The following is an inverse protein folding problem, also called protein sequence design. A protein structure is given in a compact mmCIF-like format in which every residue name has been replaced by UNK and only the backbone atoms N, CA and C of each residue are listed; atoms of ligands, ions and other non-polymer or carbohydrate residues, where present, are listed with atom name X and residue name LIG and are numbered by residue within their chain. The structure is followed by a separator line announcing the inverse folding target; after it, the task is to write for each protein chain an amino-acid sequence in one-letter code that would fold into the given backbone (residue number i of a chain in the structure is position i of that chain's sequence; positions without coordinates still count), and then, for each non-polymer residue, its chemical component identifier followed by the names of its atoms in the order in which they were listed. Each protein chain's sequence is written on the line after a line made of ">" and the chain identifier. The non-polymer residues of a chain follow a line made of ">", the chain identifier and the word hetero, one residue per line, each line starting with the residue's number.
data_IF_294182754592
#
_entry.id   IF_294182754592
#
_cell.length_a   1.000
_cell.length_b   1.000
_cell.length_c   1.000
_cell.angle_alpha   90.00
_cell.angle_beta   90.00
_cell.angle_gamma   90.00
#
_symmetry.space_group_name_H-M   'P 1'
#
loop_
_entity.id
_entity.type
_entity.pdbx_description
1 polymer ?
#
# COMPACT_ATOMS: atom_id res chain seq x y z
N UNK A 1 -1.02 2.73 26.97
CA UNK A 1 -1.17 1.55 26.13
C UNK A 1 -2.28 2.09 25.03
N UNK A 2 -1.53 2.10 23.49
CA UNK A 2 -2.91 1.97 22.84
C UNK A 2 -3.43 0.87 22.34
N UNK A 3 -4.66 0.95 22.16
CA UNK A 3 -4.84 -0.41 22.20
C UNK A 3 -4.88 -1.00 20.57
N UNK A 4 -5.34 -1.94 20.07
CA UNK A 4 -4.66 -2.23 19.18
C UNK A 4 -5.55 -1.58 17.46
N UNK A 5 -7.03 -1.27 18.18
CA UNK A 5 -8.07 -0.28 17.41
C UNK A 5 -7.78 1.10 17.03
N UNK A 6 -6.70 1.66 18.32
CA UNK A 6 -6.31 2.94 18.06
C UNK A 6 -4.72 2.90 17.27
N UNK A 7 -4.02 2.07 17.25
CA UNK A 7 -2.70 1.71 16.45
C UNK A 7 -3.23 1.57 15.31
N UNK A 8 -3.68 1.08 14.49
CA UNK A 8 -4.73 0.78 13.45
C UNK A 8 -4.70 2.20 12.67
N UNK A 9 -6.06 3.14 13.04
CA UNK A 9 -5.78 4.38 13.13
C UNK A 9 -5.25 5.27 12.82
N UNK A 10 -4.07 5.28 13.78
CA UNK A 10 -2.70 5.88 13.53
C UNK A 10 -2.23 5.68 12.57
N UNK A 11 -1.81 4.36 12.60
CA UNK A 11 -1.26 3.94 10.94
C UNK A 11 -2.15 4.29 9.30
N UNK A 12 -3.48 4.32 9.83
CA UNK A 12 -3.80 4.47 8.62
C UNK A 12 -3.95 6.14 8.60
N UNK A 13 -4.29 7.09 9.67
CA UNK A 13 -3.75 8.17 9.44
C UNK A 13 -2.56 9.08 8.80
N UNK A 14 -1.30 8.26 8.78
CA UNK A 14 -0.31 8.57 8.86
C UNK A 14 0.46 8.00 7.52
N UNK A 15 -0.13 6.98 7.10
CA UNK A 15 -0.16 6.44 5.71
C UNK A 15 -1.12 7.21 4.56
N UNK A 16 -2.12 7.96 4.97
CA UNK A 16 -3.19 8.63 4.17
C UNK A 16 -2.06 9.90 3.87
N UNK A 17 -2.10 10.52 5.01
CA UNK A 17 -1.16 11.82 4.76
C UNK A 17 0.40 11.86 4.37
N UNK A 18 1.00 10.96 4.34
CA UNK A 18 2.05 10.47 3.05
C UNK A 18 1.43 10.52 1.60
N UNK A 19 0.57 9.51 1.72
CA UNK A 19 -0.07 9.70 0.51
C UNK A 19 -0.90 10.79 -0.47
N UNK A 20 -1.44 11.73 0.43
CA UNK A 20 -1.93 12.89 0.18
C UNK A 20 -0.75 13.95 -0.25
N UNK A 21 0.56 13.40 0.09
CA UNK A 21 1.36 14.44 -0.33
C UNK A 21 2.55 14.02 -1.27
N UNK A 22 2.66 12.60 -1.49
CA UNK A 22 3.45 11.87 -2.22
C UNK A 22 3.41 12.61 -3.89
N UNK A 23 2.74 13.35 -4.44
CA UNK A 23 3.45 13.73 -5.58
C UNK A 23 3.95 15.30 -5.23
N UNK A 24 4.08 16.05 -4.20
CA UNK A 24 4.83 17.03 -4.07
C UNK A 24 5.74 16.28 -3.63
N UNK A 25 6.16 15.29 -2.79
CA UNK A 25 7.03 14.65 -2.20
C UNK A 25 8.12 14.17 -3.28
N UNK A 26 7.29 13.73 -4.11
CA UNK A 26 7.97 12.81 -5.71
C UNK A 26 8.91 14.02 -6.22
N UNK A 27 8.08 15.17 -6.60
CA UNK A 27 8.72 16.57 -7.19
C UNK A 27 9.60 17.48 -6.58
N UNK A 28 9.76 17.56 -5.03
CA UNK A 28 10.99 18.22 -3.96
C UNK A 28 11.76 17.24 -4.21
N UNK A 29 11.90 16.02 -4.58
CA UNK A 29 13.44 14.99 -4.43
C UNK A 29 13.44 14.32 -5.36
N UNK A 30 12.84 14.90 -6.62
CA UNK A 30 13.03 14.52 -7.90
C UNK A 30 12.93 13.14 -8.88
N UNK A 31 11.92 12.69 -8.14
CA UNK A 31 11.48 11.63 -8.62
C UNK A 31 10.94 11.44 -9.92
N UNK A 32 11.68 11.12 -10.99
CA UNK A 32 11.59 10.86 -12.36
C UNK A 32 10.96 9.59 -13.22
N UNK A 33 11.67 8.09 -12.05
CA UNK A 33 11.69 7.03 -12.41
C UNK A 33 10.62 6.13 -11.37
N UNK A 34 9.74 5.60 -12.10
CA UNK A 34 8.70 4.37 -11.12
C UNK A 34 10.03 3.76 -9.81
N UNK A 35 11.07 3.15 -9.96
CA UNK A 35 12.24 2.45 -9.54
C UNK A 35 12.11 3.91 -8.10
N UNK A 36 12.58 5.15 -8.52
CA UNK A 36 12.47 6.27 -7.74
C UNK A 36 11.29 6.54 -6.20
N UNK A 37 10.35 5.94 -7.35
CA UNK A 37 9.12 6.18 -6.64
C UNK A 37 8.83 5.12 -5.83
N UNK A 38 9.29 3.64 -6.17
CA UNK A 38 9.36 2.49 -5.46
C UNK A 38 10.01 2.84 -4.28
N UNK A 39 11.28 3.26 -4.03
CA UNK A 39 12.03 3.53 -2.79
C UNK A 39 11.78 4.23 -2.15
N UNK A 40 11.10 5.55 -2.42
CA UNK A 40 10.72 6.52 -1.83
C UNK A 40 9.61 5.80 -0.90
N UNK A 41 8.46 5.55 -1.25
CA UNK A 41 7.70 4.60 -0.69
C UNK A 41 7.97 3.38 0.08
N UNK A 42 8.85 2.44 -0.31
CA UNK A 42 9.16 1.96 0.35
C UNK A 42 9.65 2.35 1.70
N UNK A 43 11.00 3.55 1.85
CA UNK A 43 11.16 3.81 2.86
C UNK A 43 10.77 4.26 3.53
N UNK A 44 9.62 5.13 3.34
CA UNK A 44 8.74 5.68 4.27
C UNK A 44 8.02 4.60 4.89
N UNK A 45 7.39 4.29 4.55
CA UNK A 45 6.57 2.86 5.24
C UNK A 45 7.16 1.77 6.01
N UNK A 46 8.71 1.76 5.77
CA UNK A 46 9.54 0.81 6.06
C UNK A 46 10.23 1.85 7.83
N UNK A 47 10.63 3.26 7.72
CA UNK A 47 10.51 3.53 8.94
C UNK A 47 9.52 4.03 9.58
N UNK A 48 8.14 4.02 9.36
CA UNK A 48 6.72 4.03 9.72
C UNK A 48 6.43 2.85 10.54
N UNK A 49 6.83 1.41 10.35
CA UNK A 49 6.48 0.37 10.89
C UNK A 49 6.99 0.18 11.60
N UNK A 50 8.93 0.55 11.50
CA UNK A 50 9.82 0.73 12.80
C UNK A 50 9.42 1.62 13.83
N UNK A 51 8.56 2.45 13.72
CA UNK A 51 8.62 3.10 14.56
C UNK A 51 6.78 2.73 15.39
N UNK A 52 6.56 1.62 15.34
CA UNK A 52 5.72 1.17 15.70
C UNK A 52 5.98 -0.05 16.21
N UNK A 53 7.28 -0.88 15.85
CA UNK A 53 7.56 -1.98 16.41
C UNK A 53 7.32 -2.57 15.78
N UNK A 54 6.91 -3.12 14.54
CA UNK A 54 7.05 -3.62 13.51
C UNK A 54 8.24 -4.02 12.67
N UNK A 55 8.28 -5.44 12.42
CA UNK A 55 9.36 -6.13 11.19
C UNK A 55 8.84 -5.77 9.92
N UNK A 56 9.66 -4.98 9.05
CA UNK A 56 9.28 -5.12 7.73
C UNK A 56 10.13 -5.64 6.68
N UNK A 57 9.59 -6.07 5.83
CA UNK A 57 10.00 -6.99 4.82
C UNK A 57 9.24 -5.64 3.20
N UNK A 58 10.12 -5.55 1.83
CA UNK A 58 10.13 -4.54 1.33
C UNK A 58 11.15 -5.07 -0.07
N UNK A 59 10.18 -4.48 -1.28
CA UNK A 59 11.17 -4.73 -2.18
C UNK A 59 12.06 -3.14 -2.22
N UNK A 60 13.56 -3.75 -2.60
CA UNK A 60 14.50 -1.92 -3.06
C UNK A 60 14.85 -1.53 -1.75
N UNK A 61 14.40 -1.69 -0.73
CA UNK A 61 14.42 -1.03 0.50
C UNK A 61 15.67 -1.65 1.57
N UNK A 62 16.81 -0.91 1.49
CA UNK A 62 17.84 -1.06 2.09
C UNK A 62 17.84 -1.30 3.76
N UNK A 63 16.89 -0.43 4.54
CA UNK A 63 16.66 -0.71 5.74
C UNK A 63 15.73 -1.37 6.24
N UNK A 64 15.16 -2.59 5.17
CA UNK A 64 14.13 -3.13 5.77
C UNK A 64 14.84 -4.46 6.74
N UNK A 65 14.19 -5.23 7.14
CA UNK A 65 14.51 -6.08 7.63
C UNK A 65 14.71 -7.48 7.41
N UNK A 66 13.79 -7.24 6.08
CA UNK A 66 14.39 -8.71 4.98
C UNK A 66 13.12 -8.09 3.43
N UNK A 67 13.77 -8.88 2.82
CA UNK A 67 13.48 -8.66 1.01
C UNK A 67 11.61 -8.91 1.45
N UNK A 68 11.39 -8.38 -0.12
CA UNK A 68 9.75 -9.27 -0.58
C UNK A 68 9.35 -10.13 -0.80
N UNK A 69 7.88 -10.09 -0.18
CA UNK A 69 7.67 -11.71 -0.35
C UNK A 69 6.67 -11.71 -1.25
N UNK A 70 5.22 -12.29 -0.98
CA UNK A 70 4.34 -12.17 -1.81
C UNK A 70 4.17 -10.87 -2.27
N UNK A 71 4.15 -10.05 -1.33
CA UNK A 71 3.76 -8.47 -1.48
C UNK A 71 5.39 -7.84 -1.56
N UNK A 72 5.04 -6.67 -2.10
CA UNK A 72 5.79 -5.62 -2.78
C UNK A 72 6.76 -5.11 -1.17
N UNK A 73 5.56 -5.19 0.03
CA UNK A 73 5.66 -4.47 1.30
C UNK A 73 5.04 -4.89 1.97
N UNK A 74 5.57 -5.16 3.57
CA UNK A 74 4.55 -6.17 4.38
C UNK A 74 5.38 -5.46 5.30
N UNK A 75 4.44 -5.41 6.74
CA UNK A 75 5.05 -5.58 8.30
C UNK A 75 4.32 -6.75 8.84
N UNK A 76 5.14 -7.05 9.86
CA UNK A 76 4.84 -8.29 10.36
C UNK A 76 5.11 -8.16 11.90
N UNK A 77 3.85 -8.17 12.87
CA UNK A 77 3.70 -8.45 14.03
C UNK A 77 3.71 -9.79 14.60
N UNK A 78 5.37 -10.45 15.42
CA UNK A 78 5.69 -11.13 15.90
C UNK A 78 5.12 -11.37 18.02
N UNK A 79 5.10 -12.65 18.06
CA UNK A 79 4.94 -12.56 19.69
C UNK A 79 5.98 -12.72 20.24
N UNK A 80 6.63 -12.99 21.77
CA UNK A 80 7.73 -13.68 22.20
C UNK A 80 8.55 -15.01 22.08
N UNK A 81 7.58 -15.67 21.32
CA UNK A 81 8.28 -17.01 20.37
C UNK A 81 8.65 -16.85 19.20
N UNK A 82 8.34 -15.58 18.75
CA UNK A 82 8.92 -15.22 16.93
C UNK A 82 7.85 -15.49 16.06
N UNK A 83 6.59 -15.98 16.51
CA UNK A 83 5.87 -16.75 15.77
C UNK A 83 4.85 -15.39 14.87
N UNK A 84 4.42 -15.57 14.29
CA UNK A 84 3.80 -14.74 12.91
C UNK A 84 2.35 -14.84 13.62
N UNK A 85 2.06 -13.24 14.19
CA UNK A 85 0.57 -12.51 15.13
C UNK A 85 -0.38 -12.43 13.84
N UNK A 86 0.60 -11.34 13.08
CA UNK A 86 -0.59 -10.33 12.52
C UNK A 86 0.23 -9.79 11.37
N UNK A 87 -0.21 -9.10 10.20
CA UNK A 87 0.07 -8.63 9.34
C UNK A 87 -0.59 -7.38 9.40
N UNK A 88 0.00 -5.96 10.15
CA UNK A 88 -0.59 -4.64 10.26
C UNK A 88 -0.76 -4.18 8.79
N UNK A 89 0.02 -4.35 7.78
CA UNK A 89 0.18 -3.54 6.72
C UNK A 89 0.29 -4.61 5.78
N UNK A 90 0.13 -4.81 4.14
CA UNK A 90 0.68 -5.41 3.04
C UNK A 90 -0.02 -4.56 2.03
N UNK A 91 1.06 -4.31 1.13
CA UNK A 91 1.22 -3.46 -0.33
C UNK A 91 1.49 -3.86 -1.35
N UNK A 92 1.15 -3.59 -2.51
CA UNK A 92 0.88 -3.81 -3.36
C UNK A 92 1.26 -2.68 -4.66
N UNK A 93 2.72 -2.50 -5.09
CA UNK A 93 2.97 -1.03 -6.12
C UNK A 93 3.16 -2.11 -7.56
N UNK A 94 2.31 -0.63 -8.43
CA UNK A 94 2.88 -1.10 -10.15
C UNK A 94 2.58 -0.34 -10.81
N UNK A 95 3.52 0.14 -11.58
CA UNK A 95 4.38 1.10 -12.85
C UNK A 95 4.00 0.49 -13.66
N UNK A 96 4.21 1.81 -14.67
CA UNK A 96 4.53 1.41 -16.34
C UNK A 96 3.90 2.50 -16.77
N UNK A 97 4.89 3.26 -17.60
CA UNK A 97 4.77 3.86 -18.71
C UNK A 97 4.87 2.97 -20.00
N UNK A 98 3.92 3.13 -20.65
CA UNK A 98 3.40 2.41 -22.31
C UNK A 98 3.11 1.33 -22.53
N UNK A 99 2.42 0.43 -20.55
CA UNK A 99 2.43 -0.73 -21.03
C UNK A 99 0.82 -0.90 -21.53
N UNK A 100 0.09 -1.51 -22.39
CA UNK A 100 -1.40 -1.61 -22.71
C UNK A 100 -1.80 -2.50 -22.10
N UNK A 101 -1.21 -3.19 -21.19
CA UNK A 101 -1.93 -4.15 -20.14
C UNK A 101 -1.84 -3.40 -18.30
N UNK A 102 -1.97 -1.93 -18.32
CA UNK A 102 -1.93 -1.38 -17.34
C UNK A 102 -2.61 -2.01 -16.00
N UNK A 103 -4.09 -1.85 -16.78
CA UNK A 103 -4.83 -2.11 -15.80
C UNK A 103 -5.13 -3.55 -15.31
N UNK A 104 -4.77 -4.29 -16.21
CA UNK A 104 -4.79 -5.85 -15.89
C UNK A 104 -3.54 -6.56 -14.91
N UNK A 105 -2.92 -5.94 -15.03
CA UNK A 105 -1.28 -5.83 -13.47
C UNK A 105 -1.68 -5.18 -12.16
N UNK A 106 -2.53 -4.01 -12.58
CA UNK A 106 -3.57 -3.59 -11.22
C UNK A 106 -4.08 -4.39 -10.81
N UNK A 107 -4.91 -4.97 -11.54
CA UNK A 107 -6.05 -6.28 -11.37
C UNK A 107 -5.43 -7.40 -10.15
N UNK A 108 -4.40 -7.97 -11.25
CA UNK A 108 -3.94 -8.94 -11.37
C UNK A 108 -3.11 -9.15 -9.31
N UNK A 109 -2.30 -7.55 -9.38
CA UNK A 109 -1.40 -7.37 -8.07
C UNK A 109 -2.69 -7.75 -6.72
N UNK A 110 -3.48 -6.73 -7.09
CA UNK A 110 -4.76 -6.11 -6.38
C UNK A 110 -5.68 -7.67 -5.65
N UNK A 111 -5.60 -8.79 -6.40
CA UNK A 111 -5.88 -9.76 -6.09
C UNK A 111 -5.43 -10.85 -4.84
N UNK A 112 -3.60 -10.24 -5.05
CA UNK A 112 -2.64 -10.83 -3.88
C UNK A 112 -3.28 -9.94 -2.50
N UNK A 113 -3.80 -8.86 -2.39
CA UNK A 113 -4.18 -8.05 -1.38
C UNK A 113 -5.46 -8.42 -0.91
N UNK A 114 -6.36 -8.42 -1.79
CA UNK A 114 -7.86 -8.81 -1.29
C UNK A 114 -7.75 -10.06 -0.60
N UNK A 115 -7.29 -11.12 -0.82
CA UNK A 115 -7.30 -12.43 0.05
C UNK A 115 -6.37 -12.20 1.21
N UNK A 116 -5.22 -11.10 1.25
CA UNK A 116 -4.28 -10.86 2.33
C UNK A 116 -5.51 -10.90 3.82
N UNK A 117 -4.93 -11.82 4.74
CA UNK A 117 -5.62 -11.11 6.62
C UNK A 117 -4.77 -10.27 7.18
N UNK A 118 -4.17 -8.91 6.53
CA UNK A 118 -3.66 -7.61 6.85
C UNK A 118 -4.95 -6.61 7.34
N UNK A 119 -4.53 -5.82 8.46
CA UNK A 119 -5.11 -4.99 9.31
C UNK A 119 -5.29 -3.58 8.27
N UNK A 120 -4.38 -3.46 7.16
CA UNK A 120 -4.46 -2.89 6.23
C UNK A 120 -3.60 -3.00 5.00
N UNK A 121 -4.62 -2.68 4.25
CA UNK A 121 -4.51 -3.01 2.46
C UNK A 121 -3.71 -1.85 1.78
N UNK A 122 -2.63 -1.67 1.03
CA UNK A 122 -2.65 -0.43 0.55
C UNK A 122 -1.96 -0.76 -0.74
N UNK A 123 -2.73 -0.35 -1.83
CA UNK A 123 -2.51 -0.37 -3.30
C UNK A 123 -2.25 0.78 -4.06
N UNK A 124 -0.52 0.72 -4.41
CA UNK A 124 -0.56 1.52 -5.33
C UNK A 124 -0.14 1.69 -6.63
N UNK A 125 -0.54 2.95 -7.64
CA UNK A 125 -0.53 1.97 -8.93
C UNK A 125 -0.46 3.95 -9.86
N UNK A 126 -0.16 3.57 -10.90
CA UNK A 126 -0.21 4.20 -12.18
C UNK A 126 -0.79 4.48 -12.94
N UNK A 127 -1.44 5.30 -14.01
CA UNK A 127 -2.18 5.22 -15.08
C UNK A 127 -3.01 6.53 -15.84
N UNK A 128 -4.18 6.27 -16.59
CA UNK A 128 -4.91 7.23 -17.15
C UNK A 128 -6.19 6.97 -16.46
N UNK A 129 -7.19 7.75 -16.30
CA UNK A 129 -8.42 7.62 -15.67
C UNK A 129 -8.71 6.74 -14.56
N UNK A 130 -7.80 6.77 -13.94
CA UNK A 130 -7.97 6.50 -12.10
C UNK A 130 -9.22 6.55 -11.09
N UNK A 131 -9.66 7.44 -11.40
CA UNK A 131 -11.37 7.53 -10.85
C UNK A 131 -12.11 5.80 -11.41
N UNK A 132 -11.74 5.09 -13.03
CA UNK A 132 -12.70 3.70 -13.18
C UNK A 132 -11.60 2.52 -12.60
N UNK A 133 -10.36 2.91 -12.35
CA UNK A 133 -9.64 1.79 -12.00
C UNK A 133 -10.22 1.89 -10.49
N UNK A 134 -10.09 2.95 -9.59
CA UNK A 134 -10.53 2.87 -8.31
C UNK A 134 -12.00 2.44 -8.15
N UNK A 135 -12.98 2.77 -9.39
CA UNK A 135 -14.41 1.79 -8.81
C UNK A 135 -14.25 0.26 -9.40
N UNK A 136 -13.21 -0.01 -10.07
CA UNK A 136 -13.32 -1.56 -10.68
C UNK A 136 -12.76 -2.02 -8.84
N UNK A 137 -11.86 -1.68 -8.26
CA UNK A 137 -10.58 -2.66 -7.14
C UNK A 137 -11.35 -2.33 -6.05
N UNK A 138 -12.67 -0.88 -6.14
CA UNK A 138 -13.63 -0.80 -4.90
C UNK A 138 -14.70 -2.06 -5.33
N UNK A 139 -15.15 -2.48 -6.35
CA UNK A 139 -16.17 -3.36 -6.55
C UNK A 139 -15.60 -4.83 -6.51
N UNK A 140 -14.51 -4.94 -6.44
CA UNK A 140 -13.86 -6.05 -6.59
C UNK A 140 -14.09 -6.22 -4.97
N UNK A 141 -13.52 -5.70 -3.93
CA UNK A 141 -13.84 -5.71 -2.21
C UNK A 141 -14.95 -5.55 -2.48
N UNK A 142 -16.08 -5.32 -2.84
CA UNK A 142 -17.56 -5.54 -2.63
C UNK A 142 -17.83 -6.77 -2.85
N UNK A 143 -17.62 -7.49 -3.73
CA UNK A 143 -18.10 -8.49 -4.37
C UNK A 143 -16.87 -10.19 -3.93
N UNK A 144 -16.08 -9.54 -3.40
CA UNK A 144 -15.15 -10.53 -2.91
C UNK A 144 -15.97 -11.08 -1.60
N UNK A 145 -16.53 -12.74 -1.67
CA UNK A 145 -17.04 -13.06 -1.08
C UNK A 145 -16.61 -13.58 0.87
N UNK A 146 -15.14 -13.58 0.96
CA UNK A 146 -14.53 -13.71 2.39
C UNK A 146 -14.10 -12.34 2.52
N UNK A 147 -14.36 -11.01 1.95
CA UNK A 147 -14.53 -9.83 2.87
C UNK A 147 -15.34 -9.62 3.89
N UNK A 148 -14.48 -9.16 5.31
CA UNK A 148 -14.98 -8.81 7.00
C UNK A 148 -14.88 -7.23 6.77
N UNK A 149 -15.88 -7.04 7.82
CA UNK A 149 -16.55 -6.14 8.69
C UNK A 149 -15.27 -5.72 9.12
N UNK A 150 -14.55 -4.54 8.94
CA UNK A 150 -13.26 -3.86 9.64
C UNK A 150 -12.41 -4.56 8.80
N UNK A 151 -12.45 -4.59 7.55
CA UNK A 151 -11.28 -4.86 6.13
C UNK A 151 -10.87 -3.50 5.99
N UNK A 152 -10.10 -2.86 6.21
CA UNK A 152 -9.46 -1.20 5.72
C UNK A 152 -8.25 -1.45 4.48
N UNK A 153 -8.63 -0.88 3.73
CA UNK A 153 -7.79 -0.06 1.96
C UNK A 153 -7.62 0.98 2.09
N UNK A 154 -6.44 1.12 1.31
CA UNK A 154 -6.12 2.44 0.87
C UNK A 154 -5.45 2.30 -0.62
N UNK A 155 -6.53 2.71 -1.81
CA UNK A 155 -5.99 2.70 -2.77
C UNK A 155 -5.74 4.33 -3.33
N UNK A 156 -4.45 4.25 -3.92
CA UNK A 156 -3.56 5.43 -4.17
C UNK A 156 -3.12 5.13 -5.49
N UNK A 157 -3.87 5.93 -6.54
CA UNK A 157 -3.16 6.39 -8.05
C UNK A 157 -2.92 7.00 -8.78
N UNK A 158 -1.74 7.81 -9.59
CA UNK A 158 -1.19 8.31 -9.62
C UNK A 158 -1.75 9.12 -11.29
N UNK A 159 -2.07 9.68 -11.40
CA UNK A 159 -2.80 9.79 -12.52
C UNK A 159 -1.80 11.01 -13.70
N UNK A 160 -1.58 10.03 -14.79
CA UNK A 160 -0.44 10.87 -15.64
C UNK A 160 -1.40 12.26 -16.63
N UNK A 161 -2.64 11.84 -16.75
CA UNK A 161 -3.60 13.15 -17.14
C UNK A 161 -3.90 14.55 -16.13
N UNK A 162 -3.51 13.71 -14.80
CA UNK A 162 -4.01 15.30 -14.14
C UNK A 162 -2.52 15.53 -13.12
N UNK A 163 -1.41 15.00 -13.20
CA UNK A 163 -0.73 14.82 -12.73
C UNK A 163 -0.78 15.01 -11.00
N UNK A 164 -1.75 14.32 -10.40
CA UNK A 164 -2.01 13.95 -8.99
C UNK A 164 -2.38 12.92 -8.82
N UNK A 165 -2.38 12.54 -7.23
CA UNK A 165 -2.16 11.16 -6.73
C UNK A 165 -3.99 11.55 -6.22
N UNK A 166 -4.83 10.19 -6.82
CA UNK A 166 -6.13 9.90 -6.28
C UNK A 166 -6.19 9.21 -5.39
N UNK A 167 -6.87 9.19 -4.01
CA UNK A 167 -6.54 8.44 -2.85
C UNK A 167 -8.63 8.25 -2.67
N UNK A 168 -8.50 6.51 -2.55
CA UNK A 168 -9.47 6.23 -2.20
C UNK A 168 -9.35 5.24 -0.89
N UNK A 169 -9.69 6.19 0.27
CA UNK A 169 -9.59 5.18 1.71
C UNK A 169 -11.39 4.14 1.76
N UNK A 170 -10.98 3.08 2.52
CA UNK A 170 -12.03 2.09 1.84
C UNK A 170 -12.22 1.46 3.56
N UNK A 171 -13.67 1.07 3.75
CA UNK A 171 -13.41 0.50 5.26
C UNK A 171 -14.93 -0.12 4.88
N UNK A 172 -15.03 -1.47 5.31
CA UNK A 172 -16.28 -2.29 5.17
C UNK A 172 -16.94 -2.54 6.94
#
# INVERSE_FOLDING_TARGET
>A
MKTKETQIEDIERQVHKFFSQLGETARQEGWHKDSEWTVGINRYLTQLGHKHGFLVFASRCEIADGKEWLYDHHWRSLNDKGNLVSIPLAMEIEWGFGAKNMREKVVEDFTKLIQARAQLRVMVFQGNSIESTLDELQNMVQEFADTQIGDRYLLAGWGWDTEKIHMRPLII
#
